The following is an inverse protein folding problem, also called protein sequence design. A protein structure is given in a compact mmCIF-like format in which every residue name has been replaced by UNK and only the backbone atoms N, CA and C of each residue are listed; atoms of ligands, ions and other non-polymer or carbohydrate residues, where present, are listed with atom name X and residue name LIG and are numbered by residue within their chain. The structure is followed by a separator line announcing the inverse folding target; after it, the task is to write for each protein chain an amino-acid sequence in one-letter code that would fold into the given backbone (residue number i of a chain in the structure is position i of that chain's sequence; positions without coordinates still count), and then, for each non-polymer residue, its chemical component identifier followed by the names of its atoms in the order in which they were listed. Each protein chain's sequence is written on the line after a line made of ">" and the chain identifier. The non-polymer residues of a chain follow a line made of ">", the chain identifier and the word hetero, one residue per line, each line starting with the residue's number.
data_IF_871415923377
#
_entry.id   IF_871415923377
#
_cell.length_a   1.000
_cell.length_b   1.000
_cell.length_c   1.000
_cell.angle_alpha   90.00
_cell.angle_beta   90.00
_cell.angle_gamma   90.00
#
_symmetry.space_group_name_H-M   'P 1'
#
loop_
_entity.id
_entity.type
_entity.pdbx_description
1 polymer ?
#
# COMPACT_ATOMS: atom_id res chain seq x y z
N UNK A 1 -13.15 -1.59 12.13
CA UNK A 1 -12.30 -0.58 11.34
C UNK A 1 -13.80 0.14 10.52
N UNK A 2 -13.80 1.17 10.96
CA UNK A 2 -14.71 2.02 10.57
C UNK A 2 -14.63 2.61 8.94
N UNK A 3 -16.00 2.17 8.40
CA UNK A 3 -16.26 2.49 7.11
C UNK A 3 -14.89 1.63 5.96
N UNK A 4 -14.44 0.99 6.92
CA UNK A 4 -13.28 0.18 6.48
C UNK A 4 -13.28 -1.46 6.02
N UNK A 5 -12.57 -2.38 5.18
CA UNK A 5 -12.54 -3.14 5.34
C UNK A 5 -11.17 -3.93 4.88
N UNK A 6 -10.85 -5.07 5.24
CA UNK A 6 -9.53 -6.01 4.87
C UNK A 6 -9.99 -6.58 3.92
N UNK A 7 -9.36 -6.48 2.83
CA UNK A 7 -9.25 -7.69 1.92
C UNK A 7 -8.85 -8.83 2.17
N UNK A 8 -8.95 -9.86 1.49
CA UNK A 8 -8.61 -11.33 0.97
C UNK A 8 -7.31 -10.91 0.08
N UNK A 9 -6.12 -11.18 0.64
CA UNK A 9 -5.06 -11.02 -0.38
C UNK A 9 -5.46 -12.25 -1.66
N UNK A 10 -5.39 -11.86 -3.12
CA UNK A 10 -5.93 -13.03 -4.00
C UNK A 10 -4.53 -14.49 -3.85
N UNK A 11 -5.37 -15.48 -3.65
CA UNK A 11 -4.47 -16.58 -3.98
C UNK A 11 -3.58 -16.70 -5.05
N UNK A 12 -2.48 -17.16 -5.40
CA UNK A 12 -1.29 -17.32 -6.97
C UNK A 12 -1.77 -18.43 -6.74
N UNK A 13 -2.10 -19.52 -7.85
CA UNK A 13 -2.38 -20.53 -8.60
C UNK A 13 -1.23 -21.31 -9.37
N UNK A 14 0.02 -20.23 -9.38
CA UNK A 14 1.01 -20.19 -10.00
C UNK A 14 0.45 -19.72 -11.89
N UNK A 15 -0.28 -19.98 -12.16
CA UNK A 15 -0.74 -19.56 -13.47
C UNK A 15 -0.96 -18.16 -13.60
N UNK A 16 -1.19 -17.25 -12.78
CA UNK A 16 -1.55 -15.77 -12.81
C UNK A 16 -0.70 -14.72 -13.29
N UNK A 17 -0.33 -14.07 -13.38
CA UNK A 17 0.46 -12.69 -13.74
C UNK A 17 0.40 -12.25 -12.19
N UNK A 18 1.39 -11.59 -11.55
CA UNK A 18 1.53 -10.61 -10.41
C UNK A 18 0.40 -9.48 -11.08
N UNK A 19 0.75 -9.17 -11.86
CA UNK A 19 -0.21 -7.69 -12.66
C UNK A 19 -1.82 -7.84 -12.31
N UNK A 20 -2.53 -9.24 -12.20
CA UNK A 20 -3.32 -9.68 -12.36
C UNK A 20 -4.03 -9.83 -11.03
N UNK A 21 -3.04 -10.15 -10.50
CA UNK A 21 -3.37 -10.57 -8.62
C UNK A 21 -3.86 -9.10 -8.12
N UNK A 22 -2.85 -7.87 -8.04
CA UNK A 22 -2.75 -6.65 -8.32
C UNK A 22 -4.67 -6.11 -8.82
N UNK A 23 -4.35 -6.42 -10.21
CA UNK A 23 -6.18 -6.12 -10.57
C UNK A 23 -7.35 -6.62 -9.83
N UNK A 24 -7.41 -7.85 -9.84
CA UNK A 24 -8.33 -8.54 -9.19
C UNK A 24 -8.61 -7.85 -7.15
N UNK A 25 -7.53 -7.76 -6.77
CA UNK A 25 -7.26 -6.72 -5.32
C UNK A 25 -8.46 -5.57 -5.94
N UNK A 26 -7.26 -4.92 -6.88
CA UNK A 26 -8.11 -3.32 -7.00
C UNK A 26 -9.75 -3.38 -6.88
N UNK A 27 -10.51 -4.46 -8.32
CA UNK A 27 -11.75 -4.55 -8.74
C UNK A 27 -12.29 -5.21 -6.96
N UNK A 28 -11.85 -5.55 -6.11
CA UNK A 28 -12.62 -5.86 -5.32
C UNK A 28 -13.17 -5.16 -4.30
N UNK A 29 -11.78 -4.31 -4.42
CA UNK A 29 -11.83 -2.81 -3.44
C UNK A 29 -13.11 -1.86 -4.26
N UNK A 30 -13.08 -1.80 -5.14
CA UNK A 30 -14.01 -1.09 -6.17
C UNK A 30 -15.60 -1.34 -6.10
N UNK A 31 -15.85 -2.66 -5.59
CA UNK A 31 -17.03 -2.96 -5.66
C UNK A 31 -17.34 -2.84 -4.19
N UNK A 32 -16.26 -2.86 -2.97
CA UNK A 32 -17.05 -2.40 -1.82
C UNK A 32 -17.42 -0.89 -1.69
N UNK A 33 -16.26 -0.23 -2.21
CA UNK A 33 -16.80 1.27 -2.30
C UNK A 33 -18.14 1.62 -2.40
N UNK A 34 -18.29 0.79 -3.97
CA UNK A 34 -19.94 1.19 -4.34
C UNK A 34 -20.89 0.43 -3.34
N UNK A 35 -20.03 -0.20 -2.43
CA UNK A 35 -21.17 -0.68 -1.83
C UNK A 35 -21.49 0.26 0.00
N UNK A 36 -20.63 1.11 -0.10
CA UNK A 36 -20.38 2.27 0.90
C UNK A 36 -19.42 2.17 1.71
N UNK A 37 -18.81 1.18 1.59
CA UNK A 37 -17.01 0.80 2.24
C UNK A 37 -16.32 2.37 1.99
N UNK A 38 -16.09 2.89 2.76
CA UNK A 38 -15.37 3.87 2.30
C UNK A 38 -13.37 4.04 1.94
N UNK A 39 -13.24 2.79 2.54
CA UNK A 39 -11.73 2.36 1.77
C UNK A 39 -11.44 0.67 2.69
N UNK A 40 -10.34 0.57 1.67
CA UNK A 40 -10.27 -1.14 1.68
C UNK A 40 -8.76 -1.10 1.74
N UNK A 41 -8.52 -2.17 2.44
CA UNK A 41 -6.76 -2.50 3.20
C UNK A 41 -6.62 -4.28 1.87
N UNK A 42 -5.33 -3.95 1.90
CA UNK A 42 -4.83 -5.23 1.57
C UNK A 42 -3.47 -5.28 2.21
N UNK A 43 -2.90 -6.83 2.40
CA UNK A 43 -1.64 -6.77 2.82
C UNK A 43 -0.89 -7.60 1.73
N UNK A 44 0.16 -6.90 2.08
CA UNK A 44 1.18 -7.53 0.82
C UNK A 44 2.51 -7.74 1.85
N UNK A 45 2.88 -9.17 1.95
CA UNK A 45 4.17 -9.96 2.22
C UNK A 45 5.57 -9.19 1.64
N UNK A 46 6.53 -8.85 2.99
CA UNK A 46 7.72 -8.46 2.34
C UNK A 46 7.89 -9.14 1.05
N UNK A 47 7.79 -10.81 1.20
CA UNK A 47 8.78 -10.95 0.23
C UNK A 47 7.57 -10.70 -1.39
N UNK A 48 6.87 -10.11 -1.18
CA UNK A 48 5.92 -9.84 -2.38
C UNK A 48 6.34 -8.33 -2.55
N UNK A 49 6.94 -7.63 -2.22
CA UNK A 49 7.41 -5.93 -2.38
C UNK A 49 7.61 -5.61 -3.50
N UNK A 50 8.45 -6.13 -4.55
CA UNK A 50 7.94 -6.16 -5.77
C UNK A 50 6.51 -5.83 -6.73
N UNK A 51 5.46 -6.58 -5.81
CA UNK A 51 4.38 -5.88 -6.45
C UNK A 51 3.63 -4.14 -6.09
N UNK A 52 4.63 -3.66 -5.57
CA UNK A 52 4.20 -2.11 -4.46
C UNK A 52 4.00 -1.23 -5.45
N UNK A 53 4.55 -1.37 -6.91
CA UNK A 53 4.38 -0.53 -7.63
C UNK A 53 3.10 -0.82 -8.68
N UNK A 54 2.75 -1.79 -8.74
CA UNK A 54 1.68 -2.51 -9.27
C UNK A 54 0.47 -1.79 -8.40
N UNK A 55 0.74 -1.77 -7.28
CA UNK A 55 -0.53 -1.69 -6.13
C UNK A 55 -0.49 -0.23 -6.39
N UNK A 56 0.49 0.72 -6.15
CA UNK A 56 0.48 2.13 -6.35
C UNK A 56 -0.03 2.60 -7.45
N UNK A 57 -0.52 2.01 -8.95
CA UNK A 57 -0.41 2.26 -10.14
C UNK A 57 -2.34 1.87 -9.88
N UNK A 58 -2.68 1.17 -9.12
CA UNK A 58 -4.38 0.57 -8.68
C UNK A 58 -4.94 1.20 -7.73
N UNK A 59 -3.74 2.64 -6.86
CA UNK A 59 -5.20 3.47 -6.15
C UNK A 59 -4.71 3.00 -4.77
N UNK A 60 -4.13 2.69 -4.56
CA UNK A 60 -3.75 1.60 -3.36
C UNK A 60 -2.12 2.91 -2.79
N UNK A 61 -2.30 2.87 -1.36
CA UNK A 61 -1.09 3.37 -0.52
C UNK A 61 -0.67 3.08 0.57
N UNK A 62 0.85 2.48 0.40
CA UNK A 62 1.29 2.05 1.72
C UNK A 62 0.85 3.25 3.01
N UNK A 63 0.36 2.46 3.97
CA UNK A 63 -0.59 3.32 4.79
C UNK A 63 0.53 2.99 6.37
N UNK A 64 0.86 1.59 6.49
CA UNK A 64 1.65 1.21 7.59
C UNK A 64 2.15 0.20 7.60
N UNK A 65 3.13 -0.85 8.69
CA UNK A 65 3.85 -1.73 8.04
C UNK A 65 3.15 -2.70 9.67
N UNK A 66 3.64 -4.12 9.10
CA UNK A 66 3.16 -4.70 10.19
C UNK A 66 4.62 -5.33 10.94
N UNK A 67 4.78 -5.12 12.00
CA UNK A 67 6.10 -5.45 12.73
C UNK A 67 6.77 -6.77 12.26
N UNK A 68 8.44 -7.05 12.07
CA UNK A 68 8.97 -8.13 12.27
C UNK A 68 8.42 -9.30 13.50
N UNK A 69 7.68 -9.22 14.12
CA UNK A 69 7.68 -9.55 15.51
C UNK A 69 6.29 -10.34 14.76
N UNK A 70 5.45 -10.04 14.10
CA UNK A 70 4.10 -10.98 13.49
C UNK A 70 4.59 -11.88 12.71
N UNK A 71 3.67 -13.00 13.06
CA UNK A 71 3.88 -13.82 12.42
C UNK A 71 4.41 -14.07 10.50
N UNK A 72 3.68 -12.88 10.06
CA UNK A 72 3.58 -12.74 8.96
C UNK A 72 3.68 -10.84 8.88
N UNK A 73 5.38 -10.28 8.95
CA UNK A 73 6.09 -8.82 8.58
C UNK A 73 5.04 -8.75 6.93
N UNK A 74 4.42 -7.63 6.92
CA UNK A 74 3.31 -6.85 5.62
C UNK A 74 3.71 -5.96 5.59
N UNK A 75 3.07 -5.08 3.74
CA UNK A 75 2.84 -4.11 3.80
C UNK A 75 1.10 -3.91 4.12
N UNK A 76 0.77 -2.68 4.68
CA UNK A 76 -0.76 -2.67 4.62
C UNK A 76 -1.07 -1.35 3.96
N UNK A 77 -1.51 -1.64 2.89
CA UNK A 77 -1.93 -1.09 1.44
C UNK A 77 -3.54 -0.52 1.41
N UNK A 78 -3.65 0.74 1.12
CA UNK A 78 -5.39 1.00 1.87
C UNK A 78 -5.61 2.06 0.40
N UNK A 79 -6.90 1.59 0.19
CA UNK A 79 -7.06 2.80 -0.80
C UNK A 79 -7.70 4.37 -0.65
N UNK A 80 -7.86 5.04 -1.23
CA UNK A 80 -8.26 6.20 -0.55
C UNK A 80 -7.52 7.65 0.03
N UNK A 81 -6.23 7.26 -0.83
CA UNK A 81 -5.15 7.91 -0.10
C UNK A 81 -5.13 9.40 -0.65
N UNK A 82 -5.49 10.23 -0.54
CA UNK A 82 -5.36 11.50 -0.94
C UNK A 82 -4.35 12.28 -0.71
N UNK A 83 -2.90 12.42 -1.18
CA UNK A 83 -1.71 13.37 -0.65
C UNK A 83 -2.17 15.29 -1.07
N UNK A 84 -1.78 15.32 0.24
CA UNK A 84 -1.31 16.86 -0.07
C UNK A 84 -0.55 17.59 -0.92
N UNK A 85 -0.72 18.71 -0.93
CA UNK A 85 -0.09 19.07 -2.60
C UNK A 85 1.51 19.81 -1.65
N UNK A 86 2.08 18.85 -1.57
CA UNK A 86 3.59 19.14 -1.14
C UNK A 86 4.60 18.00 -2.26
N UNK A 87 5.82 18.75 -2.25
CA UNK A 87 6.74 17.27 -3.08
C UNK A 87 6.99 16.00 -2.15
N UNK A 88 7.11 15.04 -2.61
CA UNK A 88 7.03 13.64 -2.14
C UNK A 88 8.16 13.45 -1.21
N UNK A 89 8.59 12.71 -0.29
CA UNK A 89 9.82 12.20 0.73
C UNK A 89 10.28 10.99 0.15
N UNK A 90 11.33 10.80 -0.78
CA UNK A 90 11.46 9.72 -1.46
C UNK A 90 12.61 8.94 -0.40
N UNK A 91 12.29 7.84 0.31
CA UNK A 91 13.05 7.00 1.22
C UNK A 91 12.66 5.49 0.31
N UNK A 92 14.37 5.18 0.37
CA UNK A 92 14.37 3.78 -0.23
C UNK A 92 13.55 3.03 1.02
N UNK A 93 12.65 1.86 0.11
CA UNK A 93 12.21 0.62 0.78
C UNK A 93 12.93 -0.07 2.19
N UNK A 94 13.91 -0.10 2.06
CA UNK A 94 15.13 -0.81 3.23
C UNK A 94 15.13 -0.01 4.50
N UNK A 95 15.24 1.48 4.22
CA UNK A 95 15.18 2.29 5.17
C UNK A 95 14.04 2.59 6.17
N UNK A 96 13.38 1.14 6.76
CA UNK A 96 12.59 0.79 7.42
C UNK A 96 12.16 2.15 8.72
N UNK A 97 13.35 2.44 9.73
CA UNK A 97 13.46 3.51 10.56
C UNK A 97 12.46 4.38 9.86
N UNK A 98 13.42 5.21 9.07
CA UNK A 98 12.81 6.57 8.35
C UNK A 98 11.46 6.27 8.20
N UNK A 99 11.10 5.13 6.83
CA UNK A 99 9.51 4.77 6.41
C UNK A 99 8.61 4.58 7.43
N UNK A 100 9.15 4.02 8.89
CA UNK A 100 8.09 4.16 9.84
C UNK A 100 7.65 5.35 10.11
N UNK A 101 8.90 6.63 10.72
CA UNK A 101 8.82 7.49 11.12
C UNK A 101 7.58 8.30 10.24
N UNK A 102 7.61 8.19 8.98
CA UNK A 102 6.76 8.99 8.04
C UNK A 102 5.38 8.37 8.69
N UNK A 103 5.48 7.17 8.37
CA UNK A 103 4.04 6.59 8.27
C UNK A 103 3.67 7.30 9.56
N UNK A 104 4.17 6.92 10.47
CA UNK A 104 3.32 7.40 11.83
C UNK A 104 3.10 9.14 12.15
N UNK A 105 4.12 9.78 11.15
CA UNK A 105 3.65 11.25 11.14
C UNK A 105 2.24 11.23 10.22
N UNK A 106 1.45 10.46 9.83
CA UNK A 106 0.76 10.26 9.12
C UNK A 106 0.82 10.56 7.05
N UNK A 107 1.71 10.07 6.91
CA UNK A 107 2.19 10.29 5.24
C UNK A 107 2.23 8.64 5.46
N UNK A 108 1.61 8.59 3.43
CA UNK A 108 1.61 7.64 2.95
C UNK A 108 2.29 7.62 1.96
N UNK A 109 2.81 6.28 1.38
CA UNK A 109 3.70 6.03 -0.32
C UNK A 109 2.76 5.75 -1.15
N UNK A 110 3.00 6.86 -2.03
CA UNK A 110 1.99 6.77 -3.01
C UNK A 110 2.39 6.62 -4.43
N UNK A 111 4.13 5.96 -4.83
CA UNK A 111 4.62 6.00 -6.02
C UNK A 111 5.56 5.44 -5.44
N UNK A 112 6.92 4.22 -6.62
CA UNK A 112 7.85 4.29 -6.57
C UNK A 112 8.45 4.46 -7.47
N UNK A 113 10.00 4.23 -6.85
CA UNK A 113 11.29 4.34 -8.44
C UNK A 113 11.65 3.12 -8.16
N UNK A 114 12.71 2.44 -9.31
CA UNK A 114 13.81 1.94 -9.15
C UNK A 114 14.92 2.22 -8.44
N UNK A 115 15.95 1.97 -7.87
CA UNK A 115 16.81 2.29 -6.50
C UNK A 115 17.62 0.92 -5.86
N UNK A 116 18.66 1.26 -6.51
CA UNK A 116 19.81 0.42 -6.34
C UNK A 116 19.31 -1.16 -6.37
N UNK A 117 18.59 -1.75 -6.79
CA UNK A 117 18.31 -3.29 -7.05
C UNK A 117 16.75 -3.23 -6.23
N UNK A 118 16.20 -2.75 -5.51
CA UNK A 118 15.40 -2.40 -4.69
C UNK A 118 14.35 -1.40 -4.84
N UNK A 119 13.35 -0.23 -4.57
CA UNK A 119 13.07 0.31 -4.42
C UNK A 119 13.00 1.75 -3.70
N UNK A 120 12.16 2.84 -4.32
CA UNK A 120 12.74 4.04 -3.24
C UNK A 120 11.07 4.32 -3.28
N UNK A 121 10.37 4.65 -2.56
CA UNK A 121 8.68 5.23 -2.13
C UNK A 121 8.64 6.76 -2.11
N UNK A 122 7.89 6.68 -2.44
CA UNK A 122 7.33 8.88 -2.46
C UNK A 122 6.70 9.05 -1.79
N UNK A 123 6.79 9.49 -0.31
CA UNK A 123 6.26 9.70 0.82
C UNK A 123 5.52 10.69 0.68
N UNK A 124 4.06 10.95 0.64
CA UNK A 124 3.07 12.30 0.94
C UNK A 124 2.29 11.94 1.86
N UNK A 125 2.33 13.80 2.71
CA UNK A 125 1.60 14.15 4.14
C UNK A 125 0.16 13.71 3.12
N UNK A 126 -0.63 13.28 3.64
CA UNK A 126 -1.99 13.00 3.41
C UNK A 126 -2.98 14.30 3.88
N UNK A 127 -4.21 14.98 3.15
CA UNK A 127 -4.69 15.33 3.25
C UNK A 127 -5.60 15.12 4.29
N UNK A 128 -6.10 15.92 5.54
CA UNK A 128 -6.63 15.46 6.50
C UNK A 128 -8.02 15.05 6.04
N UNK A 129 -8.80 14.46 6.58
CA UNK A 129 -10.08 14.22 5.91
C UNK A 129 -10.69 14.85 7.25
N UNK A 130 -11.82 15.52 6.74
CA UNK A 130 -12.84 16.68 7.40
C UNK A 130 -13.94 15.44 8.11
#
# INVERSE_FOLDING_TARGET
>A
LEGGCLLTPPVNTGEELPARLVEIAAARADRLRRKGTAWAVVECTETAAALLPLYFRQGFGLRALRPLESLAPCFLLRTGCVPARTAPVWVPLEDRVQLALLLAKGYAALDSRPYGGSLALALYPLKETE
#
